data_IF_983104080311
#
_entry.id   IF_983104080311
#
_cell.length_a   1.000
_cell.length_b   1.000
_cell.length_c   1.000
_cell.angle_alpha   90.00
_cell.angle_beta   90.00
_cell.angle_gamma   90.00
#
_symmetry.space_group_name_H-M   'P 1'
#
loop_
_entity.id
_entity.type
_entity.pdbx_description
1 polymer ?
#
# COMPACT_ATOMS: atom_id res chain seq x y z
N UNK A 1 -11.67 -13.53 -9.93
CA UNK A 1 -11.76 -12.10 -9.07
C UNK A 1 -12.36 -10.96 -9.35
N UNK A 2 -13.37 -10.31 -9.61
CA UNK A 2 -13.42 -9.30 -10.07
C UNK A 2 -13.16 -8.14 -9.42
N UNK A 3 -12.12 -7.62 -10.22
CA UNK A 3 -11.77 -5.55 -9.83
C UNK A 3 -12.68 -5.28 -9.75
N UNK A 4 -12.93 -4.53 -8.59
CA UNK A 4 -13.89 -3.64 -8.09
C UNK A 4 -13.60 -2.57 -9.12
N UNK A 5 -14.14 -1.78 -9.87
CA UNK A 5 -13.45 -0.81 -10.50
C UNK A 5 -13.01 0.69 -9.74
N UNK A 6 -12.57 1.25 -8.81
CA UNK A 6 -11.94 2.33 -7.99
C UNK A 6 -12.24 3.52 -8.92
N UNK A 7 -13.77 3.44 -7.94
CA UNK A 7 -14.49 4.40 -8.67
C UNK A 7 -14.28 5.64 -7.35
N UNK A 8 -13.46 6.32 -7.80
CA UNK A 8 -13.23 7.56 -7.43
C UNK A 8 -14.29 8.20 -7.95
N UNK A 9 -15.61 7.95 -7.41
CA UNK A 9 -16.58 8.94 -7.58
C UNK A 9 -15.96 10.17 -6.85
N UNK A 10 -15.43 11.12 -7.23
CA UNK A 10 -15.36 12.52 -7.27
C UNK A 10 -16.92 12.84 -7.17
N UNK A 11 -17.56 13.78 -6.12
CA UNK A 11 -18.84 14.26 -6.02
C UNK A 11 -18.77 15.27 -7.52
N UNK A 12 -19.96 14.19 -8.87
CA UNK A 12 -19.41 15.70 -9.57
C UNK A 12 -19.56 16.92 -8.91
N UNK A 13 -19.45 17.77 -9.59
CA UNK A 13 -19.20 19.34 -9.73
C UNK A 13 -20.75 19.50 -10.75
N UNK A 14 -21.95 19.51 -9.53
CA UNK A 14 -23.00 19.87 -9.65
C UNK A 14 -22.46 21.91 -10.69
N UNK A 15 -22.52 22.00 -11.67
CA UNK A 15 -21.98 23.13 -12.18
C UNK A 15 -23.53 24.10 -12.63
N UNK A 16 -24.77 23.48 -12.31
CA UNK A 16 -25.89 24.46 -12.22
C UNK A 16 -25.80 25.42 -11.37
N UNK A 17 -25.07 26.41 -11.41
CA UNK A 17 -25.59 27.22 -9.93
C UNK A 17 -26.78 28.05 -10.53
N UNK A 18 -28.03 28.28 -10.02
CA UNK A 18 -29.36 28.79 -9.88
C UNK A 18 -29.10 30.64 -9.84
N UNK A 19 -27.75 30.49 -9.11
CA UNK A 19 -27.28 32.02 -9.42
C UNK A 19 -28.33 33.18 -9.52
N UNK A 20 -28.41 33.39 -11.19
CA UNK A 20 -29.27 33.95 -11.82
C UNK A 20 -31.00 34.26 -10.54
N UNK A 21 -31.14 33.02 -11.26
CA UNK A 21 -32.82 32.85 -10.75
C UNK A 21 -32.97 33.78 -9.09
N UNK A 22 -31.94 33.37 -8.72
CA UNK A 22 -31.35 33.84 -6.94
C UNK A 22 -31.89 35.69 -6.36
N UNK A 23 -31.60 36.16 -8.05
CA UNK A 23 -31.16 37.44 -7.58
C UNK A 23 -32.61 38.77 -8.99
N UNK A 24 -33.22 37.68 -9.17
CA UNK A 24 -34.80 38.19 -9.79
C UNK A 24 -35.80 38.93 -8.69
N UNK A 25 -36.40 40.17 -9.41
CA UNK A 25 -37.06 41.19 -8.26
C UNK A 25 -38.69 40.25 -8.72
N UNK A 26 -39.21 39.81 -7.52
CA UNK A 26 -40.75 38.88 -7.93
C UNK A 26 -41.18 40.12 -8.06
N UNK A 27 -42.23 39.86 -8.78
CA UNK A 27 -43.37 40.92 -8.75
C UNK A 27 -45.16 40.44 -7.89
N UNK A 28 -45.21 38.95 -7.89
CA UNK A 28 -46.13 38.48 -7.23
C UNK A 28 -45.78 37.57 -5.67
N UNK A 29 -47.05 37.77 -4.96
CA UNK A 29 -46.93 36.95 -3.85
C UNK A 29 -46.46 35.01 -3.90
N UNK A 30 -46.68 34.72 -5.04
CA UNK A 30 -46.38 33.44 -5.05
C UNK A 30 -44.59 33.59 -5.32
N UNK A 31 -44.53 34.33 -5.98
CA UNK A 31 -42.57 34.23 -6.34
C UNK A 31 -42.15 34.82 -5.45
N UNK A 32 -42.54 35.59 -4.35
CA UNK A 32 -41.80 35.84 -2.82
C UNK A 32 -41.86 34.26 -2.73
N UNK A 33 -42.62 33.40 -2.50
CA UNK A 33 -42.58 32.21 -1.59
C UNK A 33 -41.61 31.04 -1.95
N UNK A 34 -41.78 31.17 -3.49
CA UNK A 34 -41.00 30.27 -4.07
C UNK A 34 -39.60 31.16 -3.96
N UNK A 35 -39.48 31.94 -4.17
CA UNK A 35 -37.94 32.62 -3.88
C UNK A 35 -37.50 32.53 -2.61
N UNK A 36 -37.78 32.37 -1.28
CA UNK A 36 -37.60 32.11 0.08
C UNK A 36 -37.54 30.88 -0.17
N UNK A 37 -38.34 29.92 -0.63
CA UNK A 37 -38.00 28.24 -0.51
C UNK A 37 -36.81 27.89 -1.49
N UNK A 38 -36.68 28.75 -2.25
CA UNK A 38 -35.39 28.26 -3.25
C UNK A 38 -33.99 28.92 -2.39
N UNK A 39 -33.97 30.07 -1.77
CA UNK A 39 -33.09 30.04 -1.02
C UNK A 39 -32.71 29.47 0.36
N UNK A 40 -33.72 29.60 0.93
CA UNK A 40 -33.54 28.06 2.39
C UNK A 40 -32.92 26.85 1.53
N UNK A 41 -33.34 26.33 0.20
CA UNK A 41 -32.75 25.02 -0.29
C UNK A 41 -31.73 24.74 -0.85
N UNK A 42 -30.93 26.28 -1.20
CA UNK A 42 -29.84 26.69 -1.58
C UNK A 42 -28.66 26.29 -0.49
N UNK A 43 -29.00 26.99 0.17
CA UNK A 43 -28.43 26.99 2.15
C UNK A 43 -28.26 25.78 2.39
N UNK A 44 -29.29 24.99 2.46
CA UNK A 44 -29.47 23.32 2.23
C UNK A 44 -28.64 22.90 2.22
N UNK A 45 -28.46 22.71 0.83
CA UNK A 45 -27.42 22.11 -0.42
C UNK A 45 -26.26 22.34 0.23
N UNK A 46 -25.73 23.94 0.17
CA UNK A 46 -24.43 24.04 0.37
C UNK A 46 -23.62 23.61 1.76
N UNK A 47 -24.42 23.50 2.39
CA UNK A 47 -24.08 23.04 3.93
C UNK A 47 -23.96 20.90 3.98
N UNK A 48 -25.08 20.58 2.69
CA UNK A 48 -24.94 19.18 2.79
C UNK A 48 -24.25 18.64 1.74
N UNK A 49 -23.31 19.73 1.05
CA UNK A 49 -22.02 19.87 -0.12
C UNK A 49 -20.95 19.62 1.10
N UNK A 50 -21.05 20.78 1.82
CA UNK A 50 -19.77 21.00 2.81
C UNK A 50 -19.62 19.69 3.62
N UNK A 51 -20.86 18.77 4.22
CA UNK A 51 -20.57 17.76 5.10
C UNK A 51 -20.53 16.64 4.00
N UNK A 52 -20.84 16.14 2.83
CA UNK A 52 -19.88 15.58 1.92
C UNK A 52 -18.41 15.47 1.83
N UNK A 53 -18.14 16.44 1.28
CA UNK A 53 -16.51 16.57 0.85
C UNK A 53 -16.13 16.45 2.30
N UNK A 54 -16.61 16.31 3.96
CA UNK A 54 -15.99 16.09 5.05
C UNK A 54 -15.61 14.33 4.78
N UNK A 55 -16.93 14.07 5.06
CA UNK A 55 -17.04 12.55 5.07
C UNK A 55 -16.08 12.00 3.58
N UNK A 56 -16.29 12.33 2.75
CA UNK A 56 -15.17 11.80 1.20
C UNK A 56 -14.37 11.60 2.05
N UNK A 57 -13.55 13.19 2.55
CA UNK A 57 -12.31 13.58 3.02
C UNK A 57 -11.35 12.27 4.28
N UNK A 58 -12.64 12.24 5.32
CA UNK A 58 -12.42 10.93 6.06
C UNK A 58 -12.14 9.78 5.62
N UNK A 59 -13.12 9.58 4.83
CA UNK A 59 -13.42 8.06 4.17
C UNK A 59 -12.19 7.65 3.03
N UNK A 60 -11.53 8.70 2.96
CA UNK A 60 -10.22 8.20 1.97
C UNK A 60 -9.23 8.12 2.65
N UNK A 61 -8.79 8.98 3.83
CA UNK A 61 -7.85 9.07 4.73
C UNK A 61 -7.85 7.70 5.49
N UNK A 62 -9.15 7.49 5.95
CA UNK A 62 -9.62 5.84 6.73
C UNK A 62 -9.06 4.59 5.57
N UNK A 63 -9.54 4.68 4.06
CA UNK A 63 -9.05 3.58 3.39
C UNK A 63 -7.63 3.60 3.16
N UNK A 64 -7.29 4.45 3.76
CA UNK A 64 -5.45 4.66 3.05
C UNK A 64 -4.93 4.08 4.42
N UNK A 65 -5.33 4.63 5.38
CA UNK A 65 -4.94 4.25 6.81
C UNK A 65 -5.03 2.57 6.77
N UNK A 66 -6.03 2.25 6.58
CA UNK A 66 -6.56 0.36 6.93
C UNK A 66 -5.68 -0.47 5.65
N UNK A 67 -5.69 0.23 4.63
CA UNK A 67 -5.01 -0.31 3.89
C UNK A 67 -3.74 -0.43 4.37
N UNK A 68 -2.63 0.40 4.73
CA UNK A 68 -1.26 1.01 5.55
C UNK A 68 -0.96 -0.73 6.85
N UNK A 69 -1.80 -0.39 7.08
CA UNK A 69 -1.98 -1.35 8.33
C UNK A 69 -2.73 -2.73 7.96
N UNK A 70 -3.08 -3.13 7.31
CA UNK A 70 -3.67 -4.66 6.20
C UNK A 70 -1.71 -4.75 6.14
N UNK A 71 -1.06 -3.64 5.23
CA UNK A 71 0.03 -4.48 4.63
C UNK A 71 1.04 -5.02 5.64
N UNK A 72 1.20 -3.91 6.82
CA UNK A 72 1.70 -3.74 7.74
C UNK A 72 1.74 -5.49 8.54
N UNK A 73 0.44 -5.78 9.04
CA UNK A 73 -0.51 -7.14 9.59
C UNK A 73 0.30 -8.53 8.45
N UNK A 74 0.23 -7.87 7.34
CA UNK A 74 0.42 -9.03 6.25
C UNK A 74 2.21 -9.26 6.38
N UNK A 75 2.76 -8.20 6.45
CA UNK A 75 4.02 -8.44 6.61
C UNK A 75 4.73 -8.75 7.87
N UNK A 76 4.36 -8.60 8.97
CA UNK A 76 4.56 -9.14 9.96
C UNK A 76 3.79 -10.69 10.53
N UNK A 77 2.98 -10.87 10.22
CA UNK A 77 2.36 -12.42 10.01
C UNK A 77 2.94 -13.12 9.23
N UNK A 78 3.83 -13.06 7.70
CA UNK A 78 4.23 -13.40 7.04
C UNK A 78 5.95 -13.38 7.79
N UNK A 79 6.45 -12.47 7.87
CA UNK A 79 7.95 -12.50 8.88
C UNK A 79 7.78 -13.66 9.92
N UNK A 80 6.50 -13.94 11.03
CA UNK A 80 6.64 -14.49 11.98
C UNK A 80 6.65 -16.18 11.25
N UNK A 81 5.35 -16.42 10.51
CA UNK A 81 5.58 -18.02 9.64
C UNK A 81 6.73 -18.07 9.26
N UNK A 82 7.24 -17.24 8.24
CA UNK A 82 8.89 -17.44 7.82
C UNK A 82 10.12 -17.57 9.23
N UNK A 83 9.73 -17.03 10.55
CA UNK A 83 10.40 -17.25 11.47
C UNK A 83 10.61 -18.48 12.41
N UNK A 84 8.84 -19.22 12.44
CA UNK A 84 8.76 -20.46 12.80
C UNK A 84 9.23 -21.25 12.49
N UNK A 85 9.48 -21.18 10.87
CA UNK A 85 9.74 -22.59 10.28
C UNK A 85 11.29 -22.51 9.76
N UNK A 86 12.08 -21.54 10.96
CA UNK A 86 13.78 -21.71 10.71
C UNK A 86 14.09 -22.37 11.45
N UNK A 87 14.49 -23.45 11.49
CA UNK A 87 15.27 -24.61 11.83
C UNK A 87 14.34 -25.32 12.76
N UNK A 88 13.24 -25.42 12.24
CA UNK A 88 12.18 -27.03 12.96
C UNK A 88 12.40 -27.84 11.75
N UNK A 89 12.44 -29.11 12.34
CA UNK A 89 12.17 -30.66 11.73
C UNK A 89 10.35 -30.38 10.65
N UNK A 90 9.51 -30.23 11.75
CA UNK A 90 8.16 -29.69 10.94
C UNK A 90 8.17 -28.15 11.60
N UNK A 91 7.52 -27.47 10.56
CA UNK A 91 8.00 -26.30 10.48
C UNK A 91 6.95 -25.24 11.34
N UNK A 92 5.74 -26.35 10.82
CA UNK A 92 4.31 -25.68 11.90
C UNK A 92 4.43 -25.49 13.29
N UNK A 93 5.97 -26.14 13.77
CA UNK A 93 6.09 -26.23 15.33
C UNK A 93 5.11 -26.90 16.39
N UNK A 94 3.66 -27.46 15.88
CA UNK A 94 2.86 -28.47 16.46
C UNK A 94 3.17 -29.90 17.03
N UNK A 95 3.14 -30.64 17.83
CA UNK A 95 3.78 -31.76 18.33
C UNK A 95 3.19 -32.59 17.33
N UNK A 96 3.91 -33.45 16.20
CA UNK A 96 3.12 -34.92 15.81
C UNK A 96 3.77 -36.33 16.31
N UNK A 97 3.02 -36.98 16.37
CA UNK A 97 3.67 -38.54 16.67
C UNK A 97 3.73 -39.46 15.69
N UNK A 98 5.08 -39.33 15.29
CA UNK A 98 5.61 -39.87 14.09
C UNK A 98 6.26 -41.48 14.35
N UNK A 99 6.01 -42.49 13.53
CA UNK A 99 6.51 -43.62 13.48
C UNK A 99 7.85 -43.63 13.20
N UNK A 100 8.98 -44.49 13.95
CA UNK A 100 10.34 -44.52 13.77
C UNK A 100 10.93 -43.94 12.20
N UNK A 101 10.75 -45.13 11.36
CA UNK A 101 10.94 -44.76 9.88
C UNK A 101 10.50 -43.81 9.30
N UNK A 102 9.42 -42.57 9.81
CA UNK A 102 8.81 -41.56 9.00
C UNK A 102 9.71 -40.26 9.84
N UNK A 103 10.20 -40.70 10.85
CA UNK A 103 11.29 -39.40 11.66
C UNK A 103 12.32 -39.67 10.73
N UNK A 104 12.92 -40.98 10.53
CA UNK A 104 14.68 -41.19 10.15
C UNK A 104 14.21 -40.80 8.63
N UNK A 105 13.48 -40.25 8.14
CA UNK A 105 13.39 -39.53 6.24
C UNK A 105 13.18 -38.47 6.46
N UNK A 106 12.45 -38.01 7.97
CA UNK A 106 12.03 -36.37 8.14
C UNK A 106 13.40 -35.98 8.30
N UNK A 107 14.30 -36.22 8.69
CA UNK A 107 15.73 -35.97 9.16
C UNK A 107 16.66 -35.85 7.88
N UNK A 108 16.15 -37.10 7.81
CA UNK A 108 17.71 -36.90 6.40
C UNK A 108 17.09 -36.30 5.43
N UNK A 109 15.93 -35.69 4.54
CA UNK A 109 15.74 -34.61 4.11
C UNK A 109 16.21 -33.23 5.08
N UNK A 110 15.58 -33.28 5.94
CA UNK A 110 15.84 -31.95 6.88
C UNK A 110 17.75 -31.24 6.76
N UNK A 111 18.57 -32.37 6.97
CA UNK A 111 19.49 -32.54 6.66
C UNK A 111 20.75 -31.68 5.63
N UNK A 112 19.98 -32.69 4.32
CA UNK A 112 19.97 -32.63 3.08
C UNK A 112 19.30 -31.11 2.37
N UNK A 113 18.78 -30.69 3.13
CA UNK A 113 17.98 -29.49 2.58
C UNK A 113 19.25 -27.94 3.57
N UNK A 114 19.28 -28.16 4.62
CA UNK A 114 20.02 -27.68 5.49
C UNK A 114 21.77 -27.01 4.69
N UNK A 115 22.41 -28.46 4.54
CA UNK A 115 23.47 -28.30 3.33
C UNK A 115 22.88 -27.66 2.16
N UNK A 116 22.37 -27.22 1.42
CA UNK A 116 21.70 -27.24 0.58
C UNK A 116 21.63 -25.65 0.63
N UNK A 117 21.08 -25.03 1.89
CA UNK A 117 20.71 -23.69 2.26
C UNK A 117 22.27 -23.28 2.61
N UNK A 118 23.02 -23.71 3.75
CA UNK A 118 24.16 -23.06 3.91
C UNK A 118 24.98 -23.05 2.26
N UNK A 119 25.05 -24.08 1.42
CA UNK A 119 26.06 -23.93 0.09
C UNK A 119 25.46 -22.28 -0.60
N UNK A 120 24.13 -22.46 -0.54
CA UNK A 120 23.87 -21.55 -1.38
C UNK A 120 23.98 -20.11 -0.70
N UNK A 121 24.14 -19.84 0.69
CA UNK A 121 24.27 -18.71 1.70
C UNK A 121 25.69 -18.18 1.23
N UNK A 122 26.75 -19.32 1.26
CA UNK A 122 28.23 -18.99 0.59
C UNK A 122 28.00 -18.54 -0.32
N UNK A 123 27.80 -19.00 -1.97
CA UNK A 123 27.46 -18.46 -2.87
C UNK A 123 26.93 -17.30 -2.90
N UNK A 124 26.25 -16.60 -2.58
CA UNK A 124 25.64 -15.56 -2.41
C UNK A 124 26.14 -14.62 -1.53
N UNK A 125 27.01 -14.83 -0.74
CA UNK A 125 28.26 -14.68 -0.02
C UNK A 125 28.82 -13.71 -1.15
N UNK A 126 29.70 -15.14 -1.52
CA UNK A 126 30.79 -14.96 -2.45
C UNK A 126 30.51 -13.67 -3.79
N UNK A 127 29.23 -14.15 -4.33
CA UNK A 127 29.30 -12.73 -5.41
C UNK A 127 28.79 -11.60 -4.51
N UNK A 128 28.17 -11.68 -3.16
CA UNK A 128 28.04 -10.03 -2.37
C UNK A 128 29.61 -9.26 -2.77
N UNK A 129 30.07 -10.40 -2.33
CA UNK A 129 31.86 -9.98 -2.43
C UNK A 129 32.52 -9.53 -3.48
N UNK A 130 32.14 -10.02 -4.30
CA UNK A 130 32.80 -9.95 -5.61
C UNK A 130 32.23 -8.59 -6.48
N UNK A 131 30.72 -8.45 -6.41
CA UNK A 131 29.93 -7.61 -6.50
C UNK A 131 30.61 -5.96 -6.10
N UNK A 132 30.47 -6.05 -4.47
CA UNK A 132 31.06 -5.18 -3.93
C UNK A 132 32.67 -4.46 -4.50
N UNK A 133 33.67 -5.43 -4.63
CA UNK A 133 35.10 -5.12 -5.34
C UNK A 133 34.84 -4.56 -6.85
N UNK A 134 34.01 -5.35 -7.59
CA UNK A 134 33.85 -4.34 -8.98
C UNK A 134 33.07 -2.84 -8.87
N UNK A 135 32.63 -2.45 -7.83
CA UNK A 135 31.48 -1.26 -7.43
C UNK A 135 32.45 -0.46 -7.20
N UNK A 136 33.62 -1.34 -6.13
CA UNK A 136 34.47 -0.07 -5.27
C UNK A 136 35.46 0.06 -7.17
N UNK A 137 36.09 -0.64 -7.63
CA UNK A 137 36.91 0.01 -8.85
C UNK A 137 36.09 0.46 -9.78
N UNK A 138 34.86 0.05 -10.34
CA UNK A 138 33.99 1.34 -10.68
C UNK A 138 33.96 2.78 -9.93
N UNK A 139 33.53 2.92 -9.04
CA UNK A 139 33.72 4.38 -8.66
C UNK A 139 35.26 4.91 -8.39
N UNK A 140 36.53 4.15 -8.25
CA UNK A 140 37.41 4.94 -8.40
C UNK A 140 37.93 5.29 -9.74
N UNK A 141 37.61 4.44 -10.86
CA UNK A 141 37.27 4.70 -12.20
C UNK A 141 36.37 6.27 -12.86
N UNK A 142 35.43 6.32 -11.96
CA UNK A 142 34.40 7.29 -12.34
C UNK A 142 35.10 8.63 -11.65
N UNK A 143 35.47 8.52 -10.34
CA UNK A 143 36.22 9.74 -9.96
C UNK A 143 37.54 9.91 -10.70
N UNK A 144 38.36 9.00 -10.97
CA UNK A 144 39.48 9.55 -12.55
C UNK A 144 38.91 10.38 -13.27
N UNK A 145 37.87 10.09 -13.90
CA UNK A 145 37.45 10.40 -15.32
C UNK A 145 36.96 12.11 -14.63
N UNK A 146 36.20 11.87 -13.69
CA UNK A 146 35.28 13.58 -13.18
C UNK A 146 36.50 14.61 -13.13
N UNK A 147 38.09 13.63 -12.41
CA UNK A 147 39.25 14.96 -11.94
C UNK A 147 39.72 15.31 -13.46
N UNK A 148 39.58 14.38 -14.68
CA UNK A 148 39.90 14.90 -15.78
C UNK A 148 39.33 15.53 -16.22
N UNK A 149 37.83 15.99 -16.42
CA UNK A 149 37.06 16.51 -17.30
C UNK A 149 37.02 17.99 -16.21
N UNK A 150 37.15 17.68 -14.97
CA UNK A 150 37.35 19.50 -14.21
C UNK A 150 38.90 19.76 -14.45
N UNK A 151 39.42 19.41 -14.76
CA UNK A 151 40.98 20.03 -14.72
C UNK A 151 41.16 20.51 -16.28
N UNK A 152 39.97 20.28 -17.13
CA UNK A 152 39.89 21.45 -18.55
C UNK A 152 39.02 22.19 -19.06
#
# INVERSE_FOLDING_TARGET
MLGYPNTQAIIPAITIKHSKTLHIYPKTKQEVALLAALWESEAKNEKNRQCLIELQAINILNKTYCKALHEQLAFYDKNKKQAGDKGKLMGDGLPVLLTGDLFYEHVVEFEAEQRRKEWQKAERKAGKADRGKALEEWKAQVQEQQKKIDAY
#
